data_IF_025364589728
#
_entry.id   IF_025364589728
#
_cell.length_a   1.000
_cell.length_b   1.000
_cell.length_c   1.000
_cell.angle_alpha   90.00
_cell.angle_beta   90.00
_cell.angle_gamma   90.00
#
_symmetry.space_group_name_H-M   'P 1'
#
loop_
_entity.id
_entity.type
_entity.pdbx_description
1 polymer ?
#
# COMPACT_ATOMS: atom_id res chain seq x y z
N UNK A 1 -1.61 7.87 19.97
CA UNK A 1 -0.69 6.82 19.77
C UNK A 1 -0.29 6.26 18.69
N UNK A 2 -0.48 6.41 17.52
CA UNK A 2 -0.34 5.46 16.39
C UNK A 2 0.80 6.50 15.60
N UNK A 3 0.66 7.82 15.54
CA UNK A 3 1.57 8.80 15.05
C UNK A 3 2.93 8.58 15.87
N UNK A 4 3.18 8.04 17.07
CA UNK A 4 4.08 8.21 18.30
C UNK A 4 5.03 7.51 18.01
N UNK A 5 4.66 6.22 16.94
CA UNK A 5 5.53 4.82 16.71
C UNK A 5 5.85 3.82 18.19
N UNK A 6 5.36 4.35 19.23
CA UNK A 6 5.69 3.85 20.61
C UNK A 6 4.74 2.65 20.76
N UNK A 7 3.46 2.20 20.29
CA UNK A 7 2.56 1.32 20.61
C UNK A 7 2.63 1.39 18.82
N UNK A 8 2.63 0.37 18.31
CA UNK A 8 1.86 -0.62 17.44
C UNK A 8 0.17 -0.47 17.20
N UNK A 9 -0.03 -0.02 15.71
CA UNK A 9 -1.41 0.61 15.29
C UNK A 9 -2.44 -0.50 15.87
N UNK A 10 -2.70 -1.50 15.47
CA UNK A 10 -3.66 -1.83 15.85
C UNK A 10 -3.97 -2.17 17.16
N UNK A 11 -2.99 -2.37 17.88
CA UNK A 11 -3.30 -1.91 20.11
C UNK A 11 -3.63 -0.72 20.13
N UNK A 12 -3.38 0.62 19.30
CA UNK A 12 -3.62 1.34 19.70
C UNK A 12 -5.67 1.81 19.26
N UNK A 13 -5.52 1.36 17.42
CA UNK A 13 -6.83 1.22 17.41
C UNK A 13 -7.58 0.21 18.19
N UNK A 14 -7.43 -1.06 18.78
CA UNK A 14 -7.85 -1.80 19.70
C UNK A 14 -8.15 -1.02 21.39
N UNK A 15 -7.28 -0.51 21.91
CA UNK A 15 -7.82 0.64 23.02
C UNK A 15 -8.50 1.86 22.74
N UNK A 16 -8.44 2.34 21.55
CA UNK A 16 -9.27 3.32 21.19
C UNK A 16 -10.65 2.63 21.36
N UNK A 17 -11.31 2.26 20.57
CA UNK A 17 -12.69 1.32 20.38
C UNK A 17 -12.66 0.53 22.17
N UNK A 18 -12.11 0.20 22.80
CA UNK A 18 -12.20 0.43 24.22
C UNK A 18 -12.82 1.16 24.82
N UNK A 19 -12.01 2.11 24.95
CA UNK A 19 -12.36 4.00 25.58
C UNK A 19 -13.65 4.19 24.83
N UNK A 20 -13.75 4.01 23.88
CA UNK A 20 -15.30 4.89 23.09
C UNK A 20 -15.96 3.85 23.28
N UNK A 21 -16.08 2.69 23.33
CA UNK A 21 -17.40 2.00 23.50
C UNK A 21 -17.60 1.79 25.14
N UNK A 22 -16.63 2.10 25.75
CA UNK A 22 -16.80 2.75 27.54
C UNK A 22 -17.36 3.84 27.55
N UNK A 23 -17.23 4.50 26.70
CA UNK A 23 -17.49 6.37 26.54
C UNK A 23 -19.32 5.68 26.27
N UNK A 24 -19.74 5.39 25.01
CA UNK A 24 -20.35 4.90 24.39
C UNK A 24 -21.92 4.49 25.39
N UNK A 25 -21.21 3.57 26.02
CA UNK A 25 -22.38 2.68 27.21
C UNK A 25 -22.60 3.47 28.15
N UNK A 26 -21.52 4.35 28.76
CA UNK A 26 -21.58 5.26 29.96
C UNK A 26 -22.10 7.04 29.40
N UNK A 27 -22.28 6.92 28.36
CA UNK A 27 -23.07 8.08 28.14
C UNK A 27 -24.17 7.86 26.62
N UNK A 28 -24.64 6.89 26.77
CA UNK A 28 -25.71 5.87 25.99
C UNK A 28 -25.48 6.58 24.45
N UNK A 29 -24.71 6.78 23.41
CA UNK A 29 -24.37 7.22 22.21
C UNK A 29 -24.21 6.19 21.21
N UNK A 30 -23.91 5.11 21.78
CA UNK A 30 -23.50 3.85 20.91
C UNK A 30 -23.03 2.44 21.77
N UNK A 31 -23.65 1.80 21.63
CA UNK A 31 -23.05 -0.07 21.72
C UNK A 31 -22.77 -0.89 20.97
N UNK A 32 -22.29 -1.99 21.46
CA UNK A 32 -21.36 -2.98 20.97
C UNK A 32 -21.78 -3.59 19.51
N UNK A 33 -22.73 -3.73 19.26
CA UNK A 33 -23.90 -4.05 18.44
C UNK A 33 -23.80 -2.64 17.31
N UNK A 34 -24.22 -1.56 17.75
CA UNK A 34 -23.98 -0.79 16.86
C UNK A 34 -22.74 -0.27 16.16
N UNK A 35 -21.65 0.04 16.71
CA UNK A 35 -20.64 -0.51 16.52
C UNK A 35 -19.75 -1.64 15.76
N UNK A 36 -20.41 -2.80 15.58
CA UNK A 36 -20.27 -4.16 14.74
C UNK A 36 -20.92 -3.57 13.42
N UNK A 37 -21.91 -2.64 13.30
CA UNK A 37 -22.28 -2.74 12.30
C UNK A 37 -22.24 -1.64 11.07
N UNK A 38 -21.12 -0.66 12.11
CA UNK A 38 -20.05 0.03 11.38
C UNK A 38 -18.69 -0.17 10.63
N UNK A 39 -18.76 -2.10 10.95
CA UNK A 39 -17.27 -2.18 10.36
C UNK A 39 -17.58 -2.34 8.95
N UNK A 40 -17.34 -2.42 7.73
CA UNK A 40 -17.39 -2.87 6.26
C UNK A 40 -17.21 -4.74 6.22
N UNK A 41 -17.44 -5.18 6.55
CA UNK A 41 -17.26 -6.48 6.15
C UNK A 41 -16.24 -6.92 4.48
N UNK A 42 -17.23 -5.67 3.75
CA UNK A 42 -16.80 -5.90 2.50
C UNK A 42 -15.20 -5.96 1.71
N UNK A 43 -14.82 -4.89 2.56
CA UNK A 43 -13.30 -4.19 2.88
C UNK A 43 -12.27 -5.43 3.23
N UNK A 44 -13.34 -5.58 4.62
CA UNK A 44 -12.43 -6.56 5.62
C UNK A 44 -12.38 -8.54 4.57
N UNK A 45 -12.93 -8.64 4.09
CA UNK A 45 -13.44 -9.75 3.17
C UNK A 45 -12.33 -9.90 2.07
N UNK A 46 -12.43 -8.31 1.46
CA UNK A 46 -11.69 -8.32 0.15
C UNK A 46 -9.93 -8.64 0.48
N UNK A 47 -9.68 -7.58 1.62
CA UNK A 47 -8.23 -7.61 2.34
C UNK A 47 -8.00 -9.23 2.71
N UNK A 48 -9.16 -9.66 3.16
CA UNK A 48 -8.34 -11.14 3.27
C UNK A 48 -8.27 -12.08 2.04
N UNK A 49 -9.08 -12.03 1.06
CA UNK A 49 -9.26 -12.96 -0.06
C UNK A 49 -7.90 -12.52 -0.86
N UNK A 50 -7.33 -10.90 -0.90
CA UNK A 50 -6.35 -11.00 -1.32
C UNK A 50 -4.93 -10.99 -0.74
N UNK A 51 -4.79 -10.83 0.07
CA UNK A 51 -3.26 -11.23 1.06
C UNK A 51 -3.66 -13.05 1.45
N UNK A 52 -4.46 -13.64 1.36
CA UNK A 52 -4.29 -15.21 1.14
C UNK A 52 -4.02 -15.74 -0.07
N UNK A 53 -4.57 -14.87 -1.23
CA UNK A 53 -4.11 -15.17 -2.83
C UNK A 53 -2.08 -14.88 -2.75
N UNK A 54 -2.08 -13.55 -2.19
CA UNK A 54 -0.65 -13.33 -2.55
C UNK A 54 0.25 -14.22 -1.80
N UNK A 55 -0.07 -14.52 -0.97
CA UNK A 55 0.79 -15.33 -0.02
C UNK A 55 1.35 -16.05 -0.30
N UNK A 56 -0.06 -17.06 -1.50
CA UNK A 56 0.67 -18.16 -1.98
C UNK A 56 1.44 -18.25 -3.71
N UNK A 57 1.10 -16.81 -3.96
CA UNK A 57 2.17 -16.15 -4.78
C UNK A 57 3.49 -16.38 -4.68
N UNK A 58 3.55 -15.76 -3.26
CA UNK A 58 4.81 -15.54 -2.88
C UNK A 58 5.77 -17.03 -2.59
N UNK A 59 4.77 -17.79 -2.39
CA UNK A 59 5.55 -19.50 -1.74
C UNK A 59 5.92 -19.61 -2.99
N UNK A 60 5.56 -19.15 -4.46
CA UNK A 60 5.95 -19.69 -6.02
C UNK A 60 7.67 -18.99 -5.82
N UNK A 61 7.97 -18.53 -5.48
CA UNK A 61 9.01 -17.64 -5.77
C UNK A 61 9.20 -16.70 -6.79
N UNK A 62 7.87 -16.34 -7.30
CA UNK A 62 7.57 -15.75 -8.08
C UNK A 62 7.91 -14.29 -8.23
N UNK A 63 8.09 -13.49 -6.80
CA UNK A 63 8.76 -12.24 -6.83
C UNK A 63 10.39 -12.11 -6.64
N UNK A 64 11.30 -13.00 -6.23
CA UNK A 64 12.45 -13.25 -5.99
C UNK A 64 12.62 -13.43 -7.70
N UNK A 65 11.83 -14.46 -8.01
CA UNK A 65 11.85 -14.52 -9.85
C UNK A 65 11.89 -12.93 -10.40
N UNK A 66 11.17 -12.31 -10.30
CA UNK A 66 11.13 -10.85 -10.98
C UNK A 66 12.23 -10.19 -10.89
N UNK A 67 12.51 -9.96 -9.06
CA UNK A 67 14.22 -9.07 -8.54
C UNK A 67 15.05 -9.63 -9.12
N UNK A 68 15.39 -10.86 -9.29
CA UNK A 68 16.52 -11.30 -9.85
C UNK A 68 16.84 -11.09 -11.41
N UNK A 69 15.71 -11.45 -12.22
CA UNK A 69 15.39 -10.71 -13.23
C UNK A 69 15.46 -9.09 -13.88
N UNK A 70 14.68 -8.41 -12.92
CA UNK A 70 15.29 -7.09 -12.90
C UNK A 70 16.71 -6.60 -12.48
N UNK A 71 17.49 -7.62 -12.24
CA UNK A 71 19.19 -7.16 -11.87
C UNK A 71 20.25 -7.80 -13.13
N UNK A 72 19.44 -8.96 -13.51
CA UNK A 72 20.15 -9.41 -14.56
C UNK A 72 20.07 -8.18 -15.87
N UNK A 73 18.89 -8.00 -16.18
CA UNK A 73 18.11 -6.65 -17.12
C UNK A 73 19.28 -5.58 -16.97
N UNK A 74 19.79 -5.29 -15.89
CA UNK A 74 20.19 -4.25 -15.25
C UNK A 74 21.76 -3.76 -15.87
N UNK A 75 22.30 -5.33 -15.97
CA UNK A 75 23.52 -5.45 -15.87
C UNK A 75 24.98 -4.97 -15.09
N UNK A 76 24.41 -4.52 -13.81
CA UNK A 76 24.89 -3.86 -12.77
C UNK A 76 25.17 -2.54 -12.93
N UNK A 77 24.01 -2.16 -13.59
CA UNK A 77 23.96 -0.14 -13.40
C UNK A 77 23.06 0.07 -12.02
N UNK A 78 23.21 0.46 -11.29
CA UNK A 78 22.59 0.44 -9.63
C UNK A 78 20.96 2.21 -10.39
N UNK A 79 21.52 2.59 -11.33
CA UNK A 79 20.41 3.37 -11.93
C UNK A 79 19.17 2.42 -12.58
N UNK A 80 19.00 1.58 -13.25
CA UNK A 80 18.61 0.65 -14.03
C UNK A 80 18.18 -0.71 -12.29
N UNK A 81 18.85 -1.11 -11.71
CA UNK A 81 18.73 -2.08 -10.58
C UNK A 81 17.60 -1.01 -9.60
N UNK A 82 17.64 0.45 -9.47
CA UNK A 82 16.61 0.93 -8.54
C UNK A 82 15.47 0.71 -9.55
N UNK A 83 15.66 1.73 -10.64
CA UNK A 83 14.55 1.76 -11.54
C UNK A 83 13.87 0.59 -11.71
N UNK A 84 14.03 -0.90 -11.85
CA UNK A 84 13.61 -1.50 -12.19
C UNK A 84 12.71 -2.51 -10.76
N UNK A 85 13.52 -2.36 -9.99
CA UNK A 85 13.25 -2.93 -8.91
C UNK A 85 11.75 -2.28 -8.05
N UNK A 86 12.22 -0.78 -8.27
CA UNK A 86 11.03 0.28 -7.61
C UNK A 86 9.91 -0.18 -8.65
N UNK A 87 9.84 0.19 -9.90
CA UNK A 87 8.75 -0.43 -10.67
C UNK A 87 8.29 -1.18 -10.44
N UNK A 88 8.85 -2.64 -10.36
CA UNK A 88 8.20 -3.97 -10.22
C UNK A 88 7.34 -3.36 -9.08
N UNK A 89 8.29 -3.22 -7.65
CA UNK A 89 7.56 -2.86 -6.48
C UNK A 89 6.17 -1.56 -6.86
N UNK A 90 6.32 -1.33 -7.57
CA UNK A 90 5.18 -0.14 -7.99
C UNK A 90 3.91 -0.90 -8.51
N UNK A 91 4.10 -1.91 -9.46
CA UNK A 91 3.46 -2.37 -9.82
C UNK A 91 2.62 -3.34 -9.39
N UNK A 92 3.56 -4.20 -8.63
CA UNK A 92 3.04 -4.83 -7.45
C UNK A 92 2.17 -4.95 -6.47
N UNK A 93 2.75 -3.53 -5.93
CA UNK A 93 1.75 -2.71 -5.31
C UNK A 93 0.31 -2.09 -5.80
N UNK A 94 0.37 -2.27 -6.88
CA UNK A 94 -1.06 -2.10 -7.59
C UNK A 94 -2.14 -2.82 -7.85
N UNK A 95 -1.74 -4.16 -7.23
CA UNK A 95 -2.13 -5.49 -7.23
C UNK A 95 -2.45 -6.24 -5.68
N UNK A 96 -1.69 -5.64 -5.19
CA UNK A 96 -1.10 -6.29 -3.83
C UNK A 96 -1.25 -5.00 -2.55
N UNK A 97 -1.33 -5.28 -1.45
CA UNK A 97 -1.24 -4.06 -0.53
C UNK A 97 0.48 -3.81 -0.39
N UNK A 98 0.26 -2.36 0.19
CA UNK A 98 1.68 -2.05 -0.18
C UNK A 98 2.82 -2.54 1.30
N UNK A 99 2.35 -2.89 2.45
CA UNK A 99 2.95 -3.67 3.36
C UNK A 99 3.21 -5.00 2.66
N UNK A 100 2.58 -5.50 2.29
CA UNK A 100 2.70 -7.08 1.42
C UNK A 100 3.66 -6.80 0.58
N UNK A 101 3.60 -6.16 -0.02
CA UNK A 101 4.57 -6.03 -1.31
C UNK A 101 6.09 -5.07 -0.84
N UNK A 102 6.45 -4.74 0.05
CA UNK A 102 7.34 -3.87 1.00
C UNK A 102 7.98 -5.09 2.20
N UNK A 103 6.88 -5.99 2.57
CA UNK A 103 7.45 -7.08 3.44
C UNK A 103 8.06 -8.56 2.63
N UNK A 104 8.01 -8.37 1.45
CA UNK A 104 8.30 -9.35 -0.05
C UNK A 104 9.84 -8.95 -0.91
N UNK A 105 9.10 -7.82 -0.55
CA UNK A 105 10.47 -6.41 -1.74
C UNK A 105 11.90 -6.62 -1.36
N UNK A 106 12.00 -6.22 -0.30
CA UNK A 106 12.68 -5.71 1.00
C UNK A 106 13.83 -6.61 1.20
N UNK A 107 13.86 -8.28 1.56
CA UNK A 107 14.31 -9.10 1.73
C UNK A 107 15.34 -8.73 0.91
N UNK A 108 14.48 -9.39 -0.58
CA UNK A 108 15.44 -9.67 -1.75
C UNK A 108 16.39 -8.26 -2.12
N UNK A 109 15.58 -7.03 -1.98
CA UNK A 109 16.58 -5.86 -2.28
C UNK A 109 17.68 -5.87 -0.89
N UNK A 110 17.63 -6.09 -0.05
CA UNK A 110 18.69 -6.88 0.89
C UNK A 110 19.69 -7.12 0.42
N UNK A 111 19.18 -8.71 0.04
CA UNK A 111 19.87 -10.17 -0.03
C UNK A 111 21.47 -9.38 -1.54
N UNK A 112 20.24 -8.29 -2.31
CA UNK A 112 20.87 -8.27 -3.63
C UNK A 112 22.20 -7.12 -3.20
N UNK A 113 21.51 -5.95 -2.53
CA UNK A 113 22.27 -5.14 -1.73
C UNK A 113 23.94 -5.37 -1.27
N UNK A 114 23.74 -6.41 -0.43
CA UNK A 114 24.48 -7.16 -0.07
C UNK A 114 25.76 -7.96 -0.69
N UNK A 115 25.25 -8.59 -1.86
CA UNK A 115 25.56 -9.33 -2.56
C UNK A 115 26.50 -8.41 -3.54
N UNK A 116 26.25 -7.47 -3.62
CA UNK A 116 26.70 -5.77 -4.14
C UNK A 116 27.75 -4.97 -3.28
N UNK A 117 27.71 -5.34 -2.34
CA UNK A 117 28.54 -4.63 -1.29
C UNK A 117 28.23 -3.34 -1.39
N UNK A 118 27.18 -2.69 -1.53
CA UNK A 118 26.32 -1.21 -1.61
C UNK A 118 25.01 -1.25 -0.41
N UNK A 119 25.65 -0.10 -0.28
CA UNK A 119 24.48 0.59 1.02
C UNK A 119 22.87 0.13 0.51
N UNK A 120 21.92 -0.27 1.22
CA UNK A 120 20.56 -1.39 0.55
C UNK A 120 19.29 0.44 1.09
N UNK A 121 19.75 1.23 1.12
CA UNK A 121 19.02 2.44 1.82
C UNK A 121 18.21 3.07 0.92
N UNK A 122 19.22 3.36 -0.54
CA UNK A 122 18.08 4.07 -1.57
C UNK A 122 17.25 3.15 -2.05
N UNK A 123 17.25 2.00 -2.16
CA UNK A 123 16.95 1.03 -2.86
C UNK A 123 15.47 0.97 -2.01
N UNK A 124 15.70 0.46 -0.56
CA UNK A 124 14.38 0.25 0.29
C UNK A 124 13.71 1.62 0.26
N UNK A 125 14.11 2.49 1.00
CA UNK A 125 13.59 3.81 0.17
C UNK A 125 12.66 4.18 -0.75
N UNK A 126 13.10 3.94 -1.92
CA UNK A 126 12.93 3.93 -3.15
C UNK A 126 11.40 3.07 -3.56
N UNK A 127 11.83 1.94 -3.10
CA UNK A 127 10.38 0.97 -3.00
C UNK A 127 9.79 1.15 -1.62
N UNK A 128 9.94 1.98 -0.70
CA UNK A 128 8.86 1.91 0.17
C UNK A 128 8.32 3.31 -0.41
N UNK A 129 8.36 4.38 -0.91
CA UNK A 129 8.30 5.39 -1.47
C UNK A 129 7.14 4.99 -2.67
N UNK A 130 7.50 4.51 -3.54
CA UNK A 130 7.03 4.66 -5.14
C UNK A 130 6.35 3.04 -4.98
N UNK A 131 6.05 2.07 -3.66
CA UNK A 131 4.84 1.40 -3.77
C UNK A 131 3.75 2.41 -3.05
N UNK A 132 4.13 3.36 -2.36
CA UNK A 132 2.69 3.94 -2.04
C UNK A 132 2.41 4.74 -2.66
N UNK A 133 3.32 5.49 -4.00
CA UNK A 133 2.86 5.97 -4.89
C UNK A 133 2.07 5.12 -6.02
N UNK A 134 2.82 3.88 -5.91
CA UNK A 134 2.01 3.16 -7.12
C UNK A 134 0.40 2.51 -6.53
N UNK A 135 0.46 2.46 -5.00
CA UNK A 135 -0.77 1.50 -4.59
C UNK A 135 -1.99 2.50 -4.79
N UNK A 136 -1.61 3.82 -4.75
CA UNK A 136 -2.94 4.69 -4.61
C UNK A 136 -3.58 4.50 -6.16
N UNK A 137 -3.00 4.25 -7.83
CA UNK A 137 -3.66 3.52 -8.43
C UNK A 137 -4.65 2.69 -8.57
N UNK A 138 -4.78 1.85 -7.87
CA UNK A 138 -6.21 1.40 -7.51
C UNK A 138 -6.65 1.16 -6.48
N UNK A 139 -7.75 0.63 -6.31
CA UNK A 139 -8.81 0.63 -5.37
C UNK A 139 -8.32 -0.42 -4.60
N UNK A 140 -7.74 -1.75 -4.73
CA UNK A 140 -7.38 -2.58 -3.78
C UNK A 140 -6.09 -2.37 -3.30
N UNK A 141 -4.59 -1.60 -4.02
CA UNK A 141 -3.47 -1.22 -3.49
C UNK A 141 -3.41 -1.03 -2.27
N UNK A 142 -4.34 -0.50 -1.35
CA UNK A 142 -3.59 -0.15 -0.24
C UNK A 142 -5.27 0.35 0.44
N UNK A 143 -5.34 -0.30 1.85
CA UNK A 143 -6.65 -0.25 2.27
C UNK A 143 -7.40 1.07 1.96
N UNK A 144 -6.91 2.42 2.51
CA UNK A 144 -7.29 3.78 2.49
C UNK A 144 -8.43 3.92 1.11
N UNK A 145 -7.73 3.14 0.05
CA UNK A 145 -8.65 3.66 -1.12
C UNK A 145 -9.77 2.80 -1.60
N UNK A 146 -9.55 1.63 -1.04
CA UNK A 146 -10.99 0.95 -0.60
C UNK A 146 -12.05 1.74 -0.03
N UNK A 147 -11.40 2.20 1.38
CA UNK A 147 -12.55 2.86 1.98
C UNK A 147 -12.60 4.25 1.07
N UNK A 148 -12.32 4.99 0.52
CA UNK A 148 -12.17 6.32 -0.30
C UNK A 148 -13.24 5.88 -1.78
N UNK A 149 -13.07 4.60 -2.11
CA UNK A 149 -13.75 4.20 -2.99
C UNK A 149 -15.28 3.73 -2.32
N UNK A 150 -15.51 3.34 -1.88
CA UNK A 150 -16.70 2.92 -1.32
C UNK A 150 -17.33 4.18 -0.80
N UNK A 151 -16.74 5.16 0.05
CA UNK A 151 -16.97 6.40 0.59
C UNK A 151 -17.55 7.45 -0.75
N UNK A 152 -17.12 7.33 -2.11
CA UNK A 152 -17.54 7.92 -3.07
C UNK A 152 -18.14 7.33 -3.87
N UNK A 153 -18.48 6.18 -3.99
CA UNK A 153 -19.48 5.60 -4.45
C UNK A 153 -18.56 4.98 -5.86
N UNK A 154 -17.41 4.91 -6.09
CA UNK A 154 -16.58 5.20 -7.34
C UNK A 154 -16.31 3.71 -7.69
N UNK A 155 -16.68 3.64 -8.93
CA UNK A 155 -15.96 2.06 -9.66
C UNK A 155 -14.52 2.03 -9.95
N UNK A 156 -14.37 0.60 -10.06
CA UNK A 156 -12.92 0.06 -9.80
C UNK A 156 -11.86 0.57 -11.29
N UNK A 157 -13.22 1.26 -11.94
CA UNK A 157 -12.37 1.46 -13.47
C UNK A 157 -12.66 3.42 -13.31
N UNK A 158 -13.60 3.67 -12.96
CA UNK A 158 -13.66 5.24 -12.45
C UNK A 158 -12.57 5.65 -11.63
N UNK A 159 -12.12 5.04 -10.55
CA UNK A 159 -11.07 5.15 -9.35
C UNK A 159 -9.61 5.05 -10.28
N UNK A 160 -9.65 3.82 -11.10
CA UNK A 160 -8.27 4.20 -11.99
C UNK A 160 -7.95 5.47 -12.98
N UNK A 161 -9.36 5.57 -13.42
CA UNK A 161 -9.29 6.60 -14.90
C UNK A 161 -8.66 7.74 -14.08
N UNK A 162 -9.88 8.33 -13.15
CA UNK A 162 -9.04 9.44 -12.46
C UNK A 162 -8.11 9.77 -11.80
N UNK A 163 -7.50 8.82 -11.05
CA UNK A 163 -6.20 8.91 -10.67
C UNK A 163 -4.93 8.34 -11.44
N UNK A 164 -5.11 7.58 -12.22
CA UNK A 164 -3.98 7.34 -13.42
C UNK A 164 -3.02 8.68 -14.06
N UNK A 165 -3.69 9.55 -14.06
CA UNK A 165 -2.75 10.43 -14.72
C UNK A 165 -2.45 11.21 -13.40
N UNK A 166 -2.70 11.41 -12.59
CA UNK A 166 -1.88 11.84 -11.05
C UNK A 166 -1.06 11.19 -10.84
N UNK A 167 -0.97 10.25 -10.72
CA UNK A 167 -0.13 9.11 -10.31
C UNK A 167 1.35 9.05 -11.62
N UNK A 168 1.53 8.86 -12.65
CA UNK A 168 2.07 8.54 -13.63
C UNK A 168 2.62 9.97 -13.37
N UNK A 169 2.29 11.11 -12.93
CA UNK A 169 2.66 12.37 -12.84
C UNK A 169 4.00 12.13 -11.65
N UNK A 170 3.44 11.82 -10.38
CA UNK A 170 3.75 11.75 -9.27
C UNK A 170 4.63 10.84 -9.33
N UNK A 171 4.68 9.37 -9.92
CA UNK A 171 5.96 8.57 -9.94
C UNK A 171 6.76 8.85 -11.32
N UNK A 172 6.93 9.81 -12.25
CA UNK A 172 7.76 10.27 -13.10
C UNK A 172 8.86 11.45 -12.00
N UNK A 173 7.91 12.22 -11.26
CA UNK A 173 8.71 13.15 -10.44
C UNK A 173 9.48 12.90 -9.23
N UNK A 174 9.08 11.32 -8.90
CA UNK A 174 9.22 10.27 -7.58
C UNK A 174 11.07 10.09 -8.11
N UNK A 175 10.58 9.21 -9.31
CA UNK A 175 11.76 8.80 -10.07
C UNK A 175 12.88 10.19 -10.44
N UNK A 176 12.51 10.94 -10.74
CA UNK A 176 13.40 12.23 -11.33
C UNK A 176 14.25 12.88 -9.59
N UNK A 177 13.27 13.12 -8.96
CA UNK A 177 13.86 13.57 -7.25
C UNK A 177 14.65 12.56 -7.09
N UNK A 178 14.47 11.09 -6.80
CA UNK A 178 15.56 9.73 -6.60
C UNK A 178 17.03 10.25 -7.11
N UNK A 179 16.70 10.44 -8.92
CA UNK A 179 18.20 10.39 -9.36
C UNK A 179 18.44 11.86 -9.10
N UNK A 180 18.01 12.97 -8.57
CA UNK A 180 18.76 14.07 -8.10
C UNK A 180 19.54 13.71 -6.84
N UNK A 181 18.58 12.93 -5.98
CA UNK A 181 19.16 12.75 -4.40
C UNK A 181 20.38 11.81 -4.16
N UNK A 182 20.19 10.61 -4.81
CA UNK A 182 21.27 9.51 -4.91
C UNK A 182 21.98 9.64 -5.79
N UNK A 183 22.06 10.83 -6.99
CA UNK A 183 22.72 10.86 -8.32
C UNK A 183 24.51 10.27 -7.85
N UNK A 184 24.63 10.53 -6.54
CA UNK A 184 26.13 10.12 -6.10
C UNK A 184 26.37 8.57 -6.34
N UNK A 185 24.68 8.19 -5.42
CA UNK A 185 24.96 6.47 -5.35
C UNK A 185 24.65 5.76 -6.27
N UNK A 186 23.92 6.45 -6.97
CA UNK A 186 24.32 5.35 -8.84
C UNK A 186 25.38 5.47 -9.45
N UNK A 187 26.49 6.60 -9.11
CA UNK A 187 27.45 6.16 -10.02
C UNK A 187 28.78 5.61 -9.34
N UNK A 188 28.30 4.84 -8.34
CA UNK A 188 28.90 3.81 -7.60
C UNK A 188 29.22 2.47 -8.40
N UNK A 189 30.54 1.56 -8.59
CA UNK A 189 30.40 0.46 -9.29
C UNK A 189 30.68 -0.62 -7.77
N UNK A 190 29.38 -1.29 -8.41
CA UNK A 190 29.35 -2.56 -7.79
C UNK A 190 30.90 -3.48 -7.64
N UNK A 191 31.17 -4.18 -6.86
CA UNK A 191 32.24 -5.23 -6.93
C UNK A 191 32.09 -5.92 -7.46
N UNK A 192 31.06 -7.20 -7.08
CA UNK A 192 30.77 -8.27 -7.23
C UNK A 192 29.63 -8.36 -8.27
N UNK A 193 29.09 -7.78 -9.21
CA UNK A 193 28.20 -8.14 -10.70
C UNK A 193 28.41 -9.41 -11.04
N UNK A 194 29.71 -9.67 -11.20
CA UNK A 194 29.68 -11.05 -11.94
C UNK A 194 28.94 -12.21 -11.49
N UNK A 195 29.07 -12.29 -9.73
CA UNK A 195 28.40 -12.86 -9.04
C UNK A 195 26.83 -12.84 -9.32
N UNK A 196 26.10 -12.06 -9.75
CA UNK A 196 24.96 -11.37 -9.30
C UNK A 196 24.18 -12.21 -11.27
N UNK A 197 25.04 -11.47 -11.97
CA UNK A 197 25.16 -12.52 -13.59
C UNK A 197 24.90 -13.89 -13.64
N UNK A 198 25.94 -14.27 -12.48
CA UNK A 198 25.38 -16.14 -12.29
C UNK A 198 24.26 -16.80 -11.96
N UNK A 199 23.81 -15.93 -11.38
CA UNK A 199 22.24 -15.88 -11.06
C UNK A 199 21.25 -16.58 -11.89
N UNK A 200 20.45 -17.47 -11.77
CA UNK A 200 19.66 -18.24 -13.13
C UNK A 200 18.36 -17.85 -11.93
N UNK A 201 17.05 -17.04 -12.44
CA UNK A 201 16.16 -16.77 -12.07
C UNK A 201 14.98 -17.83 -12.07
N UNK A 202 15.32 -18.54 -13.14
CA UNK A 202 14.68 -19.62 -12.74
C UNK A 202 14.93 -20.70 -11.88
N UNK A 203 15.89 -20.53 -11.03
CA UNK A 203 15.87 -21.60 -9.99
C UNK A 203 15.33 -20.87 -8.53
N UNK A 204 15.00 -20.15 -8.63
CA UNK A 204 14.07 -19.18 -7.51
C UNK A 204 12.72 -19.65 -7.44
N UNK A 205 12.25 -20.32 -8.37
CA UNK A 205 10.62 -20.69 -8.86
C UNK A 205 10.67 -22.23 -8.45
N UNK A 206 9.96 -22.01 -7.43
CA UNK A 206 9.43 -23.42 -6.48
C UNK A 206 8.76 -24.61 -7.16
N UNK A 207 7.62 -23.97 -8.26
CA UNK A 207 6.80 -24.29 -9.02
C UNK A 207 6.20 -23.99 -9.96
N UNK A 208 6.66 -23.98 -11.49
CA UNK A 208 6.71 -23.31 -12.41
C UNK A 208 5.03 -23.41 -12.74
N UNK A 209 4.44 -24.40 -12.55
CA UNK A 209 2.96 -25.24 -13.08
C UNK A 209 2.19 -24.42 -12.28
N UNK A 210 2.02 -24.14 -10.72
CA UNK A 210 1.22 -23.04 -9.71
C UNK A 210 1.63 -21.97 -10.02
N UNK A 211 2.96 -21.42 -10.15
CA UNK A 211 2.99 -20.46 -10.74
C UNK A 211 1.85 -19.74 -12.05
N UNK A 212 2.44 -20.03 -12.50
CA UNK A 212 1.04 -20.09 -14.34
C UNK A 212 -0.03 -19.96 -13.75
N UNK A 213 -0.80 -20.91 -12.47
CA UNK A 213 -2.20 -20.86 -12.56
C UNK A 213 -2.54 -20.20 -11.80
N UNK A 214 -1.85 -19.63 -10.70
CA UNK A 214 -2.09 -18.74 -9.83
C UNK A 214 -1.75 -17.05 -11.06
N UNK A 215 -0.66 -17.26 -11.48
CA UNK A 215 -0.84 -16.11 -12.57
C UNK A 215 -2.16 -15.38 -13.42
N UNK A 216 -2.86 -16.99 -13.92
CA UNK A 216 -3.84 -16.89 -14.69
C UNK A 216 -5.28 -16.91 -13.73
N UNK A 217 -5.35 -16.79 -12.69
CA UNK A 217 -6.35 -16.97 -11.59
C UNK A 217 -5.82 -15.03 -11.08
N UNK A 218 -4.78 -14.61 -11.11
CA UNK A 218 -4.43 -13.15 -10.96
C UNK A 218 -5.01 -12.23 -11.93
N UNK A 219 -5.06 -12.71 -13.25
CA UNK A 219 -5.69 -12.09 -14.84
C UNK A 219 -6.92 -11.88 -14.70
N UNK A 220 -7.63 -13.06 -13.66
CA UNK A 220 -8.84 -12.84 -13.91
C UNK A 220 -9.82 -12.11 -12.81
N UNK A 221 -8.84 -12.83 -12.01
CA UNK A 221 -9.60 -11.27 -10.78
C UNK A 221 -9.43 -9.84 -11.26
N UNK A 222 -8.45 -9.45 -12.21
CA UNK A 222 -8.37 -8.18 -12.63
C UNK A 222 -9.60 -8.09 -13.44
N UNK A 223 -9.86 -8.51 -14.39
CA UNK A 223 -10.72 -8.93 -14.90
C UNK A 223 -11.87 -8.57 -14.77
N UNK A 224 -12.59 -9.39 -13.10
CA UNK A 224 -14.18 -9.46 -12.79
C UNK A 224 -13.98 -7.64 -11.69
N UNK A 225 -12.21 -7.43 -11.15
CA UNK A 225 -12.58 -6.11 -10.79
C UNK A 225 -13.09 -5.21 -12.16
N UNK A 226 -12.58 -4.98 -12.88
CA UNK A 226 -12.75 -4.15 -13.72
C UNK A 226 -14.23 -4.59 -14.55
N UNK A 227 -15.08 -5.95 -14.26
CA UNK A 227 -16.24 -5.82 -14.54
C UNK A 227 -17.18 -5.49 -13.48
N UNK A 228 -17.15 -5.31 -12.34
CA UNK A 228 -18.12 -5.46 -11.63
C UNK A 228 -19.31 -4.22 -11.76
N UNK A 229 -19.78 -3.33 -12.32
CA UNK A 229 -20.45 -2.24 -12.80
C UNK A 229 -21.30 -3.30 -13.48
N UNK A 230 -20.68 -4.37 -14.17
CA UNK A 230 -21.78 -4.98 -15.40
C UNK A 230 -21.79 -6.01 -14.81
N UNK A 231 -21.20 -6.74 -14.28
CA UNK A 231 -21.37 -7.75 -13.46
C UNK A 231 -22.35 -8.13 -12.19
N UNK A 232 -22.42 -6.93 -11.35
CA UNK A 232 -22.94 -6.68 -9.94
C UNK A 232 -22.10 -7.58 -9.16
N UNK A 233 -21.24 -8.15 -9.15
CA UNK A 233 -20.92 -8.67 -8.48
C UNK A 233 -19.42 -8.00 -7.45
N UNK A 234 -19.42 -8.33 -6.08
CA UNK A 234 -18.71 -7.24 -4.99
C UNK A 234 -17.33 -7.94 -5.34
N UNK A 235 -16.16 -6.75 -5.14
CA UNK A 235 -14.56 -7.01 -5.09
C UNK A 235 -14.22 -8.34 -4.28
N UNK A 236 -15.32 -8.13 -3.04
CA UNK A 236 -15.09 -8.89 -1.95
C UNK A 236 -14.68 -10.50 -2.17
N UNK A 237 -16.01 -10.39 -3.35
CA UNK A 237 -16.48 -11.72 -3.80
C UNK A 237 -15.60 -12.59 -4.40
N UNK A 238 -14.94 -11.45 -5.48
CA UNK A 238 -14.09 -11.69 -6.52
C UNK A 238 -12.45 -12.28 -5.87
N UNK A 239 -12.21 -11.44 -4.78
CA UNK A 239 -10.81 -11.68 -3.91
C UNK A 239 -10.78 -13.21 -3.07
N UNK A 240 -12.20 -13.74 -2.58
CA UNK A 240 -12.82 -14.67 -2.17
C UNK A 240 -12.51 -15.74 -2.76
N UNK A 241 -13.02 -15.64 -3.84
CA UNK A 241 -12.93 -16.99 -4.80
C UNK A 241 -11.56 -17.14 -5.40
N UNK A 242 -10.85 -15.68 -5.27
CA UNK A 242 -9.37 -15.75 -5.85
C UNK A 242 -8.32 -16.22 -4.67
N UNK A 243 -8.64 -16.35 -3.79
CA UNK A 243 -7.97 -16.65 -2.38
C UNK A 243 -7.93 -18.07 -1.93
N UNK A 244 -9.34 -18.45 -2.22
CA UNK A 244 -10.03 -20.33 -2.06
C UNK A 244 -9.15 -20.84 -3.26
N UNK A 245 -9.44 -20.63 -4.49
CA UNK A 245 -9.00 -20.34 -5.68
C UNK A 245 -7.39 -21.00 -5.35
N UNK A 246 -6.51 -20.27 -4.96
CA UNK A 246 -4.99 -20.54 -4.87
C UNK A 246 -4.66 -21.37 -3.56
N UNK A 247 -5.47 -21.30 -2.98
CA UNK A 247 -5.48 -22.72 -1.44
C UNK A 247 -5.75 -24.03 -2.21
N UNK A 248 -6.81 -23.85 -3.39
CA UNK A 248 -6.81 -25.23 -3.74
C UNK A 248 -6.16 -25.77 -4.77
N UNK A 249 -5.71 -24.41 -5.71
CA UNK A 249 -4.20 -24.74 -6.25
C UNK A 249 -3.21 -25.77 -5.88
N UNK A 250 -3.01 -24.87 -4.87
CA UNK A 250 -1.25 -25.27 -4.03
C UNK A 250 -1.47 -26.37 -3.16
N UNK A 251 -2.97 -26.59 -2.97
CA UNK A 251 -2.47 -27.84 -1.83
C UNK A 251 -2.26 -27.41 -0.44
N UNK A 252 -2.49 -26.04 -0.11
CA UNK A 252 -1.71 -26.00 1.29
C UNK A 252 -2.08 -25.79 2.52
N UNK A 253 -1.62 -26.47 3.49
CA UNK A 253 -2.37 -26.41 4.77
C UNK A 253 -3.12 -25.26 5.01
N UNK A 254 -4.40 -24.95 5.61
CA UNK A 254 -4.62 -23.40 5.73
C UNK A 254 -4.08 -22.56 6.56
N UNK A 255 -3.59 -23.25 7.47
CA UNK A 255 -2.68 -22.57 8.66
C UNK A 255 -1.67 -21.66 7.97
N UNK A 256 -1.04 -22.60 7.33
CA UNK A 256 0.14 -22.27 6.72
C UNK A 256 0.28 -21.10 5.94
N UNK A 257 -1.19 -21.60 4.85
CA UNK A 257 -1.63 -19.84 4.50
C UNK A 257 -1.89 -19.15 4.85
N UNK A 258 -2.65 -18.75 6.10
CA UNK A 258 -2.98 -17.69 6.52
C UNK A 258 -1.86 -17.16 7.74
N UNK A 259 -0.78 -18.00 7.83
CA UNK A 259 0.68 -16.93 8.39
C UNK A 259 1.05 -16.25 7.51
N UNK A 260 0.18 -15.99 5.81
CA UNK A 260 0.71 -14.30 5.10
C UNK A 260 -0.05 -14.38 5.25
N UNK A 261 -1.21 -13.80 5.51
CA UNK A 261 -1.90 -12.89 5.77
C UNK A 261 -1.93 -11.83 7.01
N UNK A 262 -1.92 -10.65 7.04
CA UNK A 262 -1.76 -9.47 7.98
C UNK A 262 -2.56 -9.61 8.95
N UNK A 263 -3.09 -10.31 9.81
CA UNK A 263 -4.22 -10.47 10.81
C UNK A 263 -4.21 -8.83 11.60
N UNK A 264 -2.87 -8.37 11.94
CA UNK A 264 -3.09 -6.97 12.47
C UNK A 264 -3.82 -5.95 11.75
N UNK A 265 -3.44 -6.00 10.24
CA UNK A 265 -3.54 -4.85 9.27
C UNK A 265 -5.33 -5.03 9.49
N UNK A 266 -5.87 -6.51 9.44
CA UNK A 266 -7.36 -6.83 9.00
C UNK A 266 -8.05 -6.15 10.52
N UNK A 267 -7.37 -6.52 11.39
CA UNK A 267 -7.92 -6.17 12.86
C UNK A 267 -7.80 -5.08 13.31
N UNK A 268 -7.04 -3.86 12.65
CA UNK A 268 -6.70 -2.70 12.80
C UNK A 268 -8.07 -2.08 11.97
N UNK A 269 -8.35 -3.04 10.56
CA UNK A 269 -9.40 -2.32 9.84
C UNK A 269 -10.66 -2.02 10.56
N UNK A 270 -11.09 -3.43 11.36
CA UNK A 270 -12.10 -3.46 11.95
C UNK A 270 -12.37 -2.97 13.42
N UNK A 271 -11.30 -2.38 13.75
CA UNK A 271 -11.29 -1.10 15.12
C UNK A 271 -11.56 0.02 14.56
N UNK A 272 -10.64 0.60 13.48
CA UNK A 272 -10.97 2.08 12.57
C UNK A 272 -12.13 1.71 12.67
N UNK A 273 -13.12 1.01 11.80
CA UNK A 273 -14.55 1.69 11.55
C UNK A 273 -15.36 1.58 12.74
N UNK A 274 -14.95 0.88 13.11
CA UNK A 274 -16.03 0.89 14.62
C UNK A 274 -15.60 2.47 15.57
N UNK A 275 -14.47 2.47 15.54
CA UNK A 275 -13.79 4.08 16.00
C UNK A 275 -14.32 5.38 15.60
N UNK A 276 -14.52 5.08 13.52
CA UNK A 276 -15.17 6.09 12.49
C UNK A 276 -16.69 6.41 13.21
N UNK A 277 -16.90 5.33 13.14
CA UNK A 277 -19.21 5.12 13.35
C UNK A 277 -19.10 5.51 14.91
N UNK A 278 -18.97 5.57 15.73
CA UNK A 278 -18.51 6.11 17.16
C UNK A 278 -18.36 7.48 17.38
N UNK A 279 -17.57 7.78 16.37
CA UNK A 279 -17.13 9.75 16.05
C UNK A 279 -18.53 10.06 15.38
N UNK A 280 -18.61 9.02 14.48
CA UNK A 280 -20.29 9.73 13.65
C UNK A 280 -21.48 10.06 14.20
N UNK A 281 -21.72 8.94 15.17
CA UNK A 281 -22.87 9.07 16.54
C UNK A 281 -22.39 10.15 17.51
N UNK A 282 -21.31 10.76 17.89
CA UNK A 282 -21.25 11.73 18.34
C UNK A 282 -21.59 13.19 17.69
N UNK A 283 -21.75 13.42 16.85
CA UNK A 283 -21.69 14.67 15.79
C UNK A 283 -20.49 15.39 15.54
N UNK A 284 -19.15 14.44 16.11
CA UNK A 284 -18.02 15.38 15.79
C UNK A 284 -17.64 15.66 14.25
N UNK A 285 -17.93 14.65 13.82
CA UNK A 285 -17.76 14.75 12.11
C UNK A 285 -18.25 15.68 11.50
N UNK A 286 -19.50 16.17 12.09
CA UNK A 286 -20.33 17.52 11.14
C UNK A 286 -20.00 18.63 12.03
N UNK A 287 -19.29 18.42 13.41
CA UNK A 287 -18.81 19.89 14.23
C UNK A 287 -17.76 20.49 12.82
N UNK A 288 -16.81 18.91 12.84
CA UNK A 288 -15.56 19.22 12.18
C UNK A 288 -16.14 19.87 11.05
N UNK A 289 -16.90 19.38 10.51
CA UNK A 289 -17.29 19.85 8.77
C UNK A 289 -17.80 21.52 8.27
N UNK A 290 -18.38 21.67 9.93
CA UNK A 290 -18.65 23.04 10.01
C UNK A 290 -17.51 24.27 10.31
N UNK A 291 -16.76 23.46 11.10
CA UNK A 291 -15.14 24.01 11.84
C UNK A 291 -14.83 24.37 10.60
N UNK A 292 -14.28 23.21 9.45
CA UNK A 292 -13.96 23.81 8.27
C UNK A 292 -14.47 24.74 6.83
N UNK A 293 -15.63 24.77 6.98
CA UNK A 293 -16.53 26.08 6.25
C UNK A 293 -16.61 26.66 6.86
N UNK A 294 -16.11 27.30 8.03
CA UNK A 294 -16.01 28.54 8.84
C UNK A 294 -14.57 29.38 8.08
N UNK A 295 -14.20 28.08 8.22
CA UNK A 295 -12.16 28.87 7.82
C UNK A 295 -12.44 29.17 6.38
N UNK A 296 -13.09 28.30 5.74
CA UNK A 296 -13.12 28.68 3.80
C UNK A 296 -15.02 27.95 3.73
N UNK A 297 -15.14 29.27 3.16
CA UNK A 297 -16.34 28.77 2.37
C UNK A 297 -16.55 28.26 0.73
N UNK A 298 -15.16 28.39 0.47
CA UNK A 298 -15.00 27.22 -0.34
C UNK A 298 -14.38 26.51 -0.35
N UNK A 299 -15.00 25.10 -1.06
CA UNK A 299 -14.65 23.76 -1.19
C UNK A 299 -13.54 23.07 -1.20
N UNK A 300 -12.91 24.03 -2.40
CA UNK A 300 -11.90 23.50 -3.06
C UNK A 300 -10.12 24.07 -1.56
N UNK A 301 -10.64 25.06 -1.24
CA UNK A 301 -9.48 25.43 -0.58
C UNK A 301 -9.99 25.14 1.08
N UNK A 302 -10.82 24.22 1.20
CA UNK A 302 -11.08 23.43 2.46
C UNK A 302 -10.70 21.97 1.81
N UNK A 303 -10.86 21.26 0.79
CA UNK A 303 -10.23 20.08 0.52
C UNK A 303 -8.67 20.61 0.58
N UNK A 304 -8.19 21.31 0.06
CA UNK A 304 -6.73 21.52 -0.08
C UNK A 304 -6.07 21.63 1.19
N UNK A 305 -6.90 22.43 2.52
CA UNK A 305 -6.14 22.33 3.66
C UNK A 305 -6.30 20.48 4.32
N UNK A 306 -7.37 19.85 4.01
CA UNK A 306 -7.45 18.64 4.49
C UNK A 306 -6.27 17.93 3.75
N UNK A 307 -6.20 17.82 2.54
CA UNK A 307 -4.95 17.27 2.20
C UNK A 307 -3.86 17.54 2.53
N UNK A 308 -3.27 18.56 2.38
CA UNK A 308 -2.16 19.41 3.33
C UNK A 308 -2.03 18.55 4.80
N UNK A 309 -2.99 18.93 5.50
CA UNK A 309 -2.85 18.71 7.25
C UNK A 309 -3.04 16.87 7.11
N UNK A 310 -4.06 16.49 6.16
CA UNK A 310 -2.97 14.67 5.98
C UNK A 310 -2.26 14.08 5.63
N UNK A 311 -1.79 14.66 4.68
CA UNK A 311 -0.27 14.98 3.93
C UNK A 311 0.93 14.95 5.39
N UNK A 312 0.87 15.84 5.76
CA UNK A 312 2.16 15.96 6.39
C UNK A 312 1.85 15.00 7.89
N UNK A 313 0.69 14.79 8.33
CA UNK A 313 0.67 13.92 9.46
C UNK A 313 0.77 12.78 9.21
N UNK A 314 0.64 12.25 8.23
CA UNK A 314 0.45 10.54 7.43
C UNK A 314 2.30 10.53 7.27
N UNK A 315 3.08 11.15 6.58
CA UNK A 315 4.10 11.13 5.81
C UNK A 315 5.63 10.34 6.76
N UNK A 316 5.18 10.40 7.92
CA UNK A 316 6.00 9.84 8.82
C UNK A 316 5.70 8.20 8.98
N UNK A 317 4.32 8.27 9.43
CA UNK A 317 4.14 6.66 10.26
C UNK A 317 4.32 5.69 9.70
N UNK A 318 4.17 5.29 8.24
CA UNK A 318 4.02 4.61 8.05
C UNK A 318 5.48 3.38 7.42
N UNK A 319 5.96 4.52 6.83
CA UNK A 319 7.83 4.13 6.65
C UNK A 319 8.48 4.07 7.66
N UNK A 320 8.85 4.66 8.39
CA UNK A 320 9.44 4.38 9.92
C UNK A 320 9.24 3.36 10.90
N UNK A 321 7.63 2.84 10.46
CA UNK A 321 7.06 1.28 11.16
C UNK A 321 8.05 0.59 10.36
N UNK A 322 7.69 -0.03 9.10
CA UNK A 322 8.53 -0.90 8.24
C UNK A 322 9.65 -1.14 8.09
N UNK A 323 10.58 -0.63 8.02
CA UNK A 323 11.85 -0.64 7.52
C UNK A 323 12.68 -0.72 9.43
N UNK A 324 12.09 -0.54 10.16
CA UNK A 324 12.86 -1.33 11.41
C UNK A 324 12.64 -2.78 12.01
N UNK A 325 12.17 -3.59 11.26
CA UNK A 325 11.65 -5.00 11.11
C UNK A 325 12.51 -5.68 10.84
N UNK A 326 13.38 -5.01 8.75
CA UNK A 326 14.59 -5.71 8.67
C UNK A 326 15.99 -5.27 9.10
N UNK A 327 16.16 -4.84 9.98
CA UNK A 327 17.62 -4.34 10.53
C UNK A 327 17.92 -2.87 9.85
N UNK A 328 17.22 -2.62 8.78
CA UNK A 328 17.34 -1.56 8.29
C UNK A 328 16.61 0.25 8.97
N UNK A 329 16.71 0.33 10.26
CA UNK A 329 15.70 1.64 10.17
C UNK A 329 16.10 2.64 9.22
N UNK A 330 14.99 3.33 8.77
CA UNK A 330 15.64 4.48 7.82
C UNK A 330 15.29 5.69 9.10
N UNK A 331 16.26 6.31 8.64
CA UNK A 331 16.93 7.27 9.96
C UNK A 331 15.35 8.38 9.66
N UNK A 332 15.79 9.46 10.33
CA UNK A 332 15.15 10.58 10.32
C UNK A 332 15.79 11.72 9.54
N UNK A 333 16.70 11.48 9.31
CA UNK A 333 17.79 12.05 8.43
C UNK A 333 17.38 11.42 6.97
N UNK A 334 17.48 10.68 6.18
CA UNK A 334 17.09 10.09 5.08
C UNK A 334 15.24 10.53 4.98
N UNK A 335 14.60 9.95 5.49
CA UNK A 335 13.35 10.39 5.55
C UNK A 335 13.20 12.15 5.42
N UNK A 336 13.94 12.84 5.70
CA UNK A 336 13.98 14.59 5.46
C UNK A 336 14.46 14.56 4.27
N UNK A 337 15.60 13.72 3.89
CA UNK A 337 16.67 13.68 2.62
C UNK A 337 15.64 13.45 1.51
N UNK A 338 14.66 12.28 1.40
CA UNK A 338 13.81 11.96 0.36
C UNK A 338 12.49 11.68 0.78
N UNK A 339 12.19 11.11 1.66
CA UNK A 339 10.43 11.14 2.19
C UNK A 339 9.84 12.43 1.93
N UNK A 340 10.38 13.30 2.52
CA UNK A 340 9.70 14.80 2.50
C UNK A 340 9.66 15.40 1.09
N UNK A 341 10.52 15.38 0.24
CA UNK A 341 10.48 16.14 -0.86
C UNK A 341 9.12 15.13 -2.16
N UNK A 342 9.31 14.20 -2.15
CA UNK A 342 8.73 13.26 -2.58
C UNK A 342 7.32 13.57 -1.56
N UNK A 343 7.16 13.71 -0.65
CA UNK A 343 5.66 13.86 0.03
C UNK A 343 5.02 15.58 -0.94
N UNK A 344 5.86 16.20 -0.33
CA UNK A 344 5.80 17.49 -1.25
C UNK A 344 4.99 17.65 -2.55
N UNK A 345 6.08 16.98 -3.27
CA UNK A 345 5.72 16.84 -4.64
C UNK A 345 4.24 16.16 -5.18
N UNK A 346 3.82 15.33 -4.57
CA UNK A 346 2.68 14.07 -4.69
C UNK A 346 1.67 14.98 -4.08
N UNK A 347 1.80 15.94 -2.80
CA UNK A 347 0.53 16.57 -2.46
C UNK A 347 0.14 18.03 -3.41
N UNK A 348 1.20 18.56 -4.15
CA UNK A 348 1.26 19.73 -4.78
C UNK A 348 0.79 19.35 -6.08
N UNK A 349 1.19 17.78 -6.74
CA UNK A 349 0.51 17.15 -8.02
C UNK A 349 -1.04 16.99 -7.24
N UNK A 350 -1.41 16.77 -6.67
CA UNK A 350 -2.79 16.52 -5.80
C UNK A 350 -3.62 17.56 -5.51
N UNK A 351 -3.26 18.82 -4.99
CA UNK A 351 -3.59 19.84 -4.93
C UNK A 351 -3.93 20.33 -6.69
N UNK A 352 -3.16 20.56 -7.35
CA UNK A 352 -3.40 20.90 -8.55
C UNK A 352 -4.14 20.34 -9.32
N UNK A 353 -4.08 18.59 -9.53
CA UNK A 353 -5.63 18.02 -9.87
C UNK A 353 -6.70 18.35 -9.39
N UNK A 354 -6.79 18.78 -8.06
CA UNK A 354 -8.10 18.98 -7.15
C UNK A 354 -8.64 20.18 -8.24
N UNK A 355 -7.72 21.39 -8.57
CA UNK A 355 -7.78 23.13 -9.46
C UNK A 355 -8.54 22.60 -10.27
N UNK A 356 -7.82 21.65 -11.26
CA UNK A 356 -7.96 21.25 -12.89
C UNK A 356 -9.40 20.46 -12.66
N UNK A 357 -9.92 19.80 -11.98
CA UNK A 357 -10.88 18.43 -11.96
C UNK A 357 -12.13 19.92 -11.45
N UNK A 358 -12.24 21.15 -11.05
CA UNK A 358 -13.14 21.91 -10.52
C UNK A 358 -13.03 22.65 -12.01
N UNK A 359 -12.23 23.06 -13.13
CA UNK A 359 -12.15 23.75 -14.07
C UNK A 359 -13.00 23.19 -14.91
N UNK A 360 -13.22 22.00 -14.90
CA UNK A 360 -13.89 20.42 -16.22
C UNK A 360 -15.17 20.28 -15.53
N UNK A 361 -15.18 20.54 -14.22
CA UNK A 361 -16.85 20.21 -13.96
C UNK A 361 -17.68 21.38 -13.94
#
# INVERSE_FOLDING_TARGET
MIFSGKIDRTTAALFGVFLMLSAGYALHFMTFEEALEYVDWEVILLLFGMMTYVGQLARTGFFKYLGVKAIKLSKGNLWLIFLYLTLITTFVSMVIDNVTTILLMIPLTVEVAELMEINPMPLILGEAILSNVGGVATMIGDPPNILIAYASGYSFNAFIVHLFPTIMIALGGALFISRIIYGRWFKLTPKNIKELMKLEPENYIKDERIMKYLLIVLIFMIIFFGLQDYIGVSPALVALVGGTLALVITMEDPKKAFEAVEWPTLIFFIGLFMLVGGLDQTGLLKDLAEGLSSISPNPLIAAAIILWVAGITSAGVVSLSISRRFGYPISDKEWFKFGIPVSLLTMSISTGFLFILQYMS
#
